data_IF_970405291374
#
_entry.id   IF_970405291374
#
_cell.length_a   1.000
_cell.length_b   1.000
_cell.length_c   1.000
_cell.angle_alpha   90.00
_cell.angle_beta   90.00
_cell.angle_gamma   90.00
#
_symmetry.space_group_name_H-M   'P 1'
#
loop_
_entity.id
_entity.type
_entity.pdbx_description
1 polymer ?
#
# COMPACT_ATOMS: atom_id res chain seq x y z
N UNK A 1 -33.19 -31.79 1.81
CA UNK A 1 -32.23 -31.90 0.70
C UNK A 1 -31.98 -31.09 -0.01
N UNK A 2 -30.65 -30.25 0.11
CA UNK A 2 -29.71 -29.29 -0.18
C UNK A 2 -30.16 -28.29 -1.34
N UNK A 3 -30.21 -27.19 -1.34
CA UNK A 3 -30.75 -26.23 -2.13
C UNK A 3 -30.18 -24.70 -2.33
N UNK A 4 -29.38 -24.53 -1.38
CA UNK A 4 -27.94 -23.17 -1.20
C UNK A 4 -26.52 -23.48 -1.45
N UNK A 5 -25.73 -24.33 -1.69
CA UNK A 5 -24.79 -24.54 -2.49
C UNK A 5 -24.19 -23.50 -2.89
N UNK A 6 -24.13 -22.16 -2.56
CA UNK A 6 -22.98 -21.19 -3.50
C UNK A 6 -23.09 -21.66 -4.79
N UNK A 7 -23.54 -20.84 -5.69
CA UNK A 7 -22.53 -20.65 -6.98
C UNK A 7 -21.53 -19.22 -6.75
N UNK A 8 -20.57 -19.42 -6.17
CA UNK A 8 -19.53 -18.73 -6.04
C UNK A 8 -18.72 -19.33 -7.43
N UNK A 9 -18.74 -18.87 -8.70
CA UNK A 9 -17.93 -19.47 -9.36
C UNK A 9 -16.74 -18.77 -8.83
N UNK A 10 -15.77 -19.99 -8.62
CA UNK A 10 -14.24 -20.07 -8.36
C UNK A 10 -13.36 -18.91 -9.60
N UNK A 11 -13.25 -17.82 -9.70
CA UNK A 11 -12.06 -16.74 -10.38
C UNK A 11 -11.47 -17.44 -11.01
N UNK A 12 -11.20 -18.67 -11.85
CA UNK A 12 -9.54 -19.22 -12.21
C UNK A 12 -8.68 -18.03 -12.85
N UNK A 13 -8.07 -17.56 -11.72
CA UNK A 13 -6.80 -16.56 -12.15
C UNK A 13 -5.97 -17.11 -12.91
N UNK A 14 -5.79 -16.82 -14.13
CA UNK A 14 -4.51 -17.54 -14.79
C UNK A 14 -2.90 -17.51 -14.31
N UNK A 15 -2.40 -18.16 -13.31
CA UNK A 15 -1.06 -17.99 -12.29
C UNK A 15 0.34 -18.15 -13.63
N UNK A 16 -0.03 -18.47 -14.66
CA UNK A 16 1.09 -19.06 -15.49
C UNK A 16 1.56 -20.60 -14.98
N UNK A 17 0.70 -21.22 -14.37
CA UNK A 17 1.41 -22.32 -13.88
C UNK A 17 2.19 -22.00 -12.44
N UNK A 18 2.09 -21.37 -11.99
CA UNK A 18 2.89 -21.13 -10.71
C UNK A 18 1.36 -20.94 -9.51
N UNK A 19 2.17 -21.93 -8.32
CA UNK A 19 1.19 -22.22 -7.51
C UNK A 19 2.35 -21.53 -5.93
N UNK A 20 1.71 -21.80 -4.97
CA UNK A 20 2.12 -21.90 -3.23
C UNK A 20 3.80 -22.88 -3.50
N UNK A 21 3.13 -24.31 -3.62
CA UNK A 21 3.78 -25.14 -3.57
C UNK A 21 4.63 -25.12 -5.09
N UNK A 22 4.93 -24.00 -5.60
CA UNK A 22 6.43 -23.35 -6.64
C UNK A 22 7.11 -23.04 -5.53
N UNK A 23 7.48 -22.48 -4.37
CA UNK A 23 7.84 -21.92 -3.13
C UNK A 23 8.61 -22.88 -2.15
N UNK A 24 9.29 -22.85 -1.89
CA UNK A 24 10.12 -23.23 -0.38
C UNK A 24 9.17 -23.40 0.58
N UNK A 25 8.72 -24.18 1.51
CA UNK A 25 7.93 -24.67 2.55
C UNK A 25 7.84 -23.16 3.40
N UNK A 26 9.37 -22.80 3.78
CA UNK A 26 9.36 -21.76 4.14
C UNK A 26 9.66 -20.00 3.80
N UNK A 27 9.07 -20.41 2.58
CA UNK A 27 9.00 -18.79 2.26
C UNK A 27 8.37 -18.02 1.96
N UNK A 28 8.72 -16.71 2.52
CA UNK A 28 7.95 -15.51 3.30
C UNK A 28 7.48 -14.60 2.10
N UNK A 29 6.08 -14.57 1.67
CA UNK A 29 5.65 -13.42 0.69
C UNK A 29 4.87 -12.19 1.82
N UNK A 30 5.71 -11.18 1.89
CA UNK A 30 5.74 -9.96 2.50
C UNK A 30 5.38 -8.68 1.87
N UNK A 31 4.97 -7.83 1.97
CA UNK A 31 4.77 -6.21 1.58
C UNK A 31 5.72 -5.19 2.03
N UNK A 32 5.65 -4.12 1.32
CA UNK A 32 6.20 -3.11 1.97
C UNK A 32 5.99 -1.53 1.67
N UNK A 33 6.49 -0.94 2.65
CA UNK A 33 5.63 0.43 2.40
C UNK A 33 6.47 2.02 2.45
N UNK A 34 6.74 2.96 2.25
CA UNK A 34 7.59 3.95 2.66
C UNK A 34 6.75 4.93 3.42
N UNK A 35 7.24 5.34 4.68
CA UNK A 35 6.92 6.48 5.35
C UNK A 35 6.30 7.77 4.78
N UNK A 36 6.81 8.45 3.99
CA UNK A 36 6.29 9.65 3.16
C UNK A 36 5.58 8.86 2.27
N UNK A 37 5.51 8.06 1.27
CA UNK A 37 4.61 8.00 0.73
C UNK A 37 2.94 7.44 0.82
N UNK A 38 3.18 6.75 2.08
CA UNK A 38 1.76 6.41 2.76
C UNK A 38 0.96 7.62 3.88
N UNK A 39 1.74 7.65 5.13
CA UNK A 39 1.59 8.42 5.86
C UNK A 39 0.86 9.74 5.89
N UNK A 40 0.98 10.55 5.18
CA UNK A 40 0.78 11.82 5.74
C UNK A 40 1.15 12.69 6.73
N UNK A 41 0.29 13.94 7.29
CA UNK A 41 0.40 14.47 8.09
C UNK A 41 1.58 15.09 8.10
N UNK A 42 2.35 15.63 6.92
CA UNK A 42 3.65 16.21 7.31
C UNK A 42 3.90 17.48 7.88
N UNK A 43 3.08 18.17 8.03
CA UNK A 43 3.35 19.19 8.83
C UNK A 43 2.70 19.40 10.44
N UNK A 44 2.25 18.50 10.59
CA UNK A 44 1.04 18.24 11.71
C UNK A 44 2.14 17.61 13.24
N UNK A 45 1.53 17.86 14.15
CA UNK A 45 1.29 17.10 15.83
C UNK A 45 3.13 17.02 15.94
N UNK A 46 3.77 17.72 15.55
CA UNK A 46 5.20 18.00 16.18
C UNK A 46 5.89 16.83 15.34
N UNK A 47 5.40 16.54 14.12
CA UNK A 47 6.74 16.10 12.92
C UNK A 47 8.01 17.07 12.42
N UNK A 48 8.73 16.55 12.64
CA UNK A 48 9.90 17.34 12.05
C UNK A 48 10.17 17.52 10.54
N UNK A 49 10.34 18.31 10.04
CA UNK A 49 10.57 18.61 8.72
C UNK A 49 11.55 17.00 8.11
N UNK A 50 11.43 16.54 6.60
CA UNK A 50 12.35 15.56 6.40
C UNK A 50 12.82 16.45 5.09
N UNK A 51 13.75 15.61 4.49
CA UNK A 51 14.43 16.54 3.08
C UNK A 51 13.45 16.30 1.77
N UNK A 52 12.70 15.17 1.71
CA UNK A 52 11.40 15.19 1.25
C UNK A 52 10.31 16.21 1.18
N UNK A 53 10.21 16.80 2.09
CA UNK A 53 9.47 17.97 2.74
C UNK A 53 10.06 19.50 2.04
N UNK A 54 11.25 19.70 1.78
CA UNK A 54 12.03 20.50 1.51
C UNK A 54 11.61 20.15 -0.30
N UNK A 55 12.72 19.04 -0.50
CA UNK A 55 12.38 18.90 -2.22
C UNK A 55 10.86 19.02 -3.20
N UNK A 56 9.81 18.39 -2.79
CA UNK A 56 8.56 18.78 -3.28
C UNK A 56 8.22 20.05 -3.80
N UNK A 57 8.73 20.74 -3.11
CA UNK A 57 8.57 22.44 -2.90
C UNK A 57 8.75 23.32 -4.17
N UNK A 58 9.88 22.05 -4.37
CA UNK A 58 10.33 22.92 -6.15
C UNK A 58 9.77 22.78 -7.08
N UNK A 59 8.94 23.70 -7.91
CA UNK A 59 8.48 23.31 -8.73
C UNK A 59 9.12 22.61 -9.62
N UNK A 60 8.64 21.89 -10.21
CA UNK A 60 8.58 20.47 -11.52
C UNK A 60 9.77 19.83 -11.50
N UNK A 61 9.85 19.63 -9.90
CA UNK A 61 10.48 18.50 -9.63
C UNK A 61 9.89 16.96 -9.25
N UNK A 62 8.48 17.10 -9.21
CA UNK A 62 7.47 16.20 -8.71
C UNK A 62 6.23 16.57 -9.77
N UNK A 63 6.09 14.96 -10.70
CA UNK A 63 4.50 15.15 -11.67
C UNK A 63 3.52 15.98 -10.77
N UNK A 64 2.84 16.80 -11.55
CA UNK A 64 1.96 17.79 -11.04
C UNK A 64 2.09 18.32 -9.99
N UNK A 65 3.36 18.65 -9.40
CA UNK A 65 3.90 19.24 -8.03
C UNK A 65 3.12 18.45 -6.63
N UNK A 66 2.67 17.91 -6.80
CA UNK A 66 2.36 16.37 -5.74
C UNK A 66 3.25 16.93 -4.30
N UNK A 67 2.36 16.89 -3.34
CA UNK A 67 3.37 16.92 -1.90
C UNK A 67 3.15 15.34 -1.12
N UNK A 68 3.25 15.06 -0.14
CA UNK A 68 3.18 13.83 0.96
C UNK A 68 2.56 14.10 2.32
N UNK A 69 1.67 16.03 2.06
CA UNK A 69 0.56 16.12 3.16
C UNK A 69 0.09 15.37 3.98
N UNK A 70 -0.25 14.79 2.47
CA UNK A 70 -1.58 13.87 2.85
C UNK A 70 -1.41 12.45 2.68
N UNK A 71 -1.01 12.28 1.27
CA UNK A 71 -0.24 10.55 1.25
C UNK A 71 -2.13 9.82 1.05
N UNK A 72 -1.60 8.27 1.60
CA UNK A 72 -3.26 8.04 1.41
C UNK A 72 -4.07 7.46 3.18
N UNK A 73 -3.16 8.68 3.94
CA UNK A 73 -3.37 8.91 5.12
C UNK A 73 -3.55 8.15 6.43
N UNK A 74 -2.53 7.09 6.06
CA UNK A 74 -1.68 5.80 6.78
C UNK A 74 -2.03 6.31 8.12
N UNK A 75 -1.44 7.14 8.44
CA UNK A 75 -1.24 7.98 9.97
C UNK A 75 -2.59 7.78 10.37
N UNK A 76 -3.86 8.23 10.13
CA UNK A 76 -5.00 7.74 10.51
C UNK A 76 -5.64 6.44 10.77
N UNK A 77 -5.47 5.88 9.69
CA UNK A 77 -6.44 5.06 8.59
C UNK A 77 -5.66 2.99 9.19
N UNK A 78 -4.19 3.64 9.82
CA UNK A 78 -3.25 1.94 10.05
C UNK A 78 -4.16 1.05 10.87
N UNK A 79 -5.22 1.10 11.13
CA UNK A 79 -5.79 0.28 11.92
C UNK A 79 -7.31 -0.47 11.06
N UNK A 80 -7.05 -0.11 9.49
CA UNK A 80 -8.19 -0.18 8.56
C UNK A 80 -7.38 -0.44 7.27
N UNK A 81 -6.46 0.33 6.79
CA UNK A 81 -4.72 -0.13 6.19
C UNK A 81 -4.32 -1.37 6.64
N UNK A 82 -3.88 -2.53 5.79
CA UNK A 82 -3.21 -3.85 6.08
C UNK A 82 -4.19 -4.62 6.24
#
# INVERSE_FOLDING_TARGET
ATLYANSYSQQHFDTGGLSRESFPERFLFGTAALEYQVEGMASKYGRGPSIWDAFVKTPGQIANNDTGEVSIDQYHRYKVSF
#
